data_IF_491388349762
#
_entry.id   IF_491388349762
#
_cell.length_a   1.000
_cell.length_b   1.000
_cell.length_c   1.000
_cell.angle_alpha   90.00
_cell.angle_beta   90.00
_cell.angle_gamma   90.00
#
_symmetry.space_group_name_H-M   'P 1'
#
loop_
_entity.id
_entity.type
_entity.pdbx_description
1 polymer ?
#
# COMPACT_ATOMS: atom_id res chain seq x y z
N UNK A 1 -29.40 -17.04 -12.59
CA UNK A 1 -29.71 -15.77 -12.43
C UNK A 1 -29.03 -15.37 -10.81
N UNK A 2 -29.71 -15.40 -9.70
CA UNK A 2 -28.98 -14.91 -8.58
C UNK A 2 -27.43 -14.74 -8.27
N UNK A 3 -26.53 -16.14 -8.51
CA UNK A 3 -25.10 -16.29 -8.59
C UNK A 3 -24.38 -15.23 -9.75
N UNK A 4 -24.72 -14.87 -11.07
CA UNK A 4 -24.61 -14.09 -12.07
C UNK A 4 -24.77 -12.89 -11.62
N UNK A 5 -25.86 -12.19 -11.19
CA UNK A 5 -26.15 -11.05 -10.23
C UNK A 5 -24.97 -10.70 -9.09
N UNK A 6 -24.65 -11.64 -8.51
CA UNK A 6 -23.78 -11.50 -7.87
C UNK A 6 -22.35 -11.28 -8.56
N UNK A 7 -21.62 -12.02 -8.88
CA UNK A 7 -21.09 -11.82 -10.09
C UNK A 7 -20.47 -10.51 -10.44
N UNK A 8 -21.90 -9.76 -11.11
CA UNK A 8 -21.89 -9.00 -11.98
C UNK A 8 -21.46 -7.23 -10.54
N UNK A 9 -22.56 -7.80 -9.18
CA UNK A 9 -21.84 -6.46 -8.23
C UNK A 9 -20.73 -6.98 -7.67
N UNK A 10 -19.92 -7.68 -7.77
CA UNK A 10 -17.96 -8.05 -7.92
C UNK A 10 -17.31 -7.23 -8.43
N UNK A 11 -17.84 -7.33 -9.76
CA UNK A 11 -17.07 -6.34 -10.84
C UNK A 11 -17.56 -5.49 -11.09
N UNK A 12 -18.68 -4.74 -10.52
CA UNK A 12 -19.12 -3.71 -10.56
C UNK A 12 -18.26 -2.84 -9.65
N UNK A 13 -18.16 -3.40 -8.52
CA UNK A 13 -17.33 -3.22 -7.26
C UNK A 13 -15.93 -2.69 -7.62
N UNK A 14 -15.12 -3.84 -8.19
CA UNK A 14 -14.11 -3.79 -8.07
C UNK A 14 -13.44 -2.67 -9.40
N UNK A 15 -14.52 -2.52 -10.25
CA UNK A 15 -14.26 -1.51 -11.02
C UNK A 15 -14.39 -0.15 -10.56
N UNK A 16 -15.36 0.34 -9.45
CA UNK A 16 -15.58 1.88 -9.16
C UNK A 16 -14.50 1.72 -8.04
N UNK A 17 -13.83 0.98 -6.98
CA UNK A 17 -13.15 0.79 -6.11
C UNK A 17 -11.60 0.80 -6.46
N UNK A 18 -11.26 0.79 -8.28
CA UNK A 18 -9.85 0.41 -8.29
C UNK A 18 -8.78 1.27 -8.08
N UNK A 19 -9.25 2.62 -7.67
CA UNK A 19 -8.28 4.09 -7.28
C UNK A 19 -8.80 4.21 -5.66
N UNK A 20 -9.29 3.10 -5.08
CA UNK A 20 -9.21 3.64 -3.30
C UNK A 20 -7.82 2.26 -2.98
N UNK A 21 -7.42 2.43 -2.04
CA UNK A 21 -6.24 2.64 -1.16
C UNK A 21 -6.46 2.44 0.12
N UNK A 22 -5.41 1.85 0.74
CA UNK A 22 -5.39 2.44 2.54
C UNK A 22 -4.38 3.20 2.75
N UNK A 23 -4.73 4.45 3.12
CA UNK A 23 -3.78 5.82 3.79
C UNK A 23 -3.33 5.57 5.43
N UNK A 24 -1.85 5.37 5.31
CA UNK A 24 -1.61 5.81 6.60
C UNK A 24 -1.04 6.62 6.85
N UNK A 25 -1.64 7.37 8.30
CA UNK A 25 -1.21 8.17 8.77
C UNK A 25 -0.25 8.54 10.00
N UNK A 26 0.95 8.56 9.81
CA UNK A 26 2.19 8.61 10.60
C UNK A 26 2.06 9.47 11.92
N UNK A 27 0.95 10.52 11.87
CA UNK A 27 0.71 11.57 13.01
C UNK A 27 -0.20 11.26 13.84
N UNK A 28 -1.42 10.19 13.33
CA UNK A 28 -2.27 9.44 14.29
C UNK A 28 -1.50 8.28 15.11
N UNK A 29 -0.49 8.03 14.94
CA UNK A 29 0.53 7.08 15.98
C UNK A 29 0.38 5.49 15.64
N UNK A 30 1.17 5.11 16.57
CA UNK A 30 1.33 3.70 16.41
C UNK A 30 0.48 2.82 17.68
N UNK A 31 -0.63 3.44 18.14
CA UNK A 31 -1.51 2.09 18.73
C UNK A 31 -2.36 1.68 17.86
N UNK A 32 -2.65 0.38 18.50
CA UNK A 32 -3.25 -0.72 17.85
C UNK A 32 -4.33 -0.52 18.76
N UNK A 33 -5.13 -0.86 17.63
CA UNK A 33 -6.99 -0.77 17.80
C UNK A 33 -7.93 -2.19 16.69
N UNK A 34 -8.53 -2.83 17.48
CA UNK A 34 -9.09 -3.93 16.59
C UNK A 34 -10.48 -4.23 16.56
N UNK A 35 -11.64 -4.71 16.00
CA UNK A 35 -12.52 -4.54 15.72
C UNK A 35 -13.27 -5.91 15.48
N UNK A 36 -14.56 -6.51 16.28
CA UNK A 36 -14.96 -7.16 15.73
C UNK A 36 -16.12 -7.61 15.48
N UNK A 37 -16.86 -8.69 14.71
CA UNK A 37 -18.15 -8.57 14.53
C UNK A 37 -18.40 -10.07 14.22
N UNK A 38 -19.64 -10.43 13.99
CA UNK A 38 -19.84 -12.12 13.32
C UNK A 38 -21.10 -11.36 12.91
N UNK A 39 -21.49 -12.01 11.62
CA UNK A 39 -23.21 -12.66 11.06
C UNK A 39 -23.84 -13.83 11.59
N UNK A 40 -24.35 -13.98 12.20
CA UNK A 40 -24.39 -15.48 13.08
C UNK A 40 -25.25 -16.28 12.04
N UNK A 41 -25.17 -17.11 11.65
CA UNK A 41 -25.92 -18.17 10.56
C UNK A 41 -25.76 -17.35 8.75
N UNK A 42 -24.92 -16.61 8.94
CA UNK A 42 -25.06 -15.41 7.81
C UNK A 42 -24.90 -17.00 6.69
N UNK A 43 -23.96 -18.33 6.39
CA UNK A 43 -23.94 -19.23 5.70
C UNK A 43 -25.01 -19.73 5.54
N UNK A 44 -25.61 -19.69 4.16
CA UNK A 44 -27.05 -20.68 4.08
C UNK A 44 -26.95 -22.11 3.80
N UNK A 45 -25.90 -22.78 3.55
CA UNK A 45 -25.82 -23.97 3.78
C UNK A 45 -25.51 -24.77 4.50
N UNK A 46 -24.56 -24.32 5.28
CA UNK A 46 -24.65 -25.10 6.72
C UNK A 46 -24.79 -24.34 7.85
N UNK A 47 -25.53 -23.02 7.97
CA UNK A 47 -25.88 -22.19 9.34
C UNK A 47 -24.89 -21.68 9.46
N UNK A 48 -23.61 -21.88 9.37
CA UNK A 48 -22.09 -21.30 10.29
C UNK A 48 -22.13 -19.87 9.69
N UNK A 49 -21.93 -18.93 11.14
CA UNK A 49 -21.91 -17.89 11.59
C UNK A 49 -20.50 -17.41 10.38
N UNK A 50 -20.55 -16.18 9.45
CA UNK A 50 -19.20 -15.55 9.30
C UNK A 50 -18.48 -14.65 10.23
N UNK A 51 -17.32 -14.80 11.02
CA UNK A 51 -16.29 -13.98 11.96
C UNK A 51 -15.86 -12.81 10.97
N UNK A 52 -15.68 -11.74 11.34
CA UNK A 52 -15.18 -10.18 10.50
C UNK A 52 -13.97 -10.01 12.07
N UNK A 53 -13.19 -9.35 11.77
CA UNK A 53 -12.14 -8.95 12.46
C UNK A 53 -11.49 -7.77 11.49
N UNK A 54 -11.24 -6.52 11.84
CA UNK A 54 -10.23 -5.18 10.92
C UNK A 54 -9.18 -5.01 12.69
N UNK A 55 -7.98 -4.80 12.32
CA UNK A 55 -6.72 -4.42 13.41
C UNK A 55 -6.70 -2.99 12.52
N UNK A 56 -6.23 -2.11 12.99
CA UNK A 56 -6.13 -0.88 12.65
C UNK A 56 -4.40 -0.31 13.44
N UNK A 57 -3.66 0.34 12.82
CA UNK A 57 -2.79 1.22 13.26
C UNK A 57 -2.42 2.82 12.31
N UNK A 58 -1.98 3.46 12.40
CA UNK A 58 -1.52 4.49 12.16
C UNK A 58 -2.86 5.30 11.67
N UNK A 59 -4.22 4.67 11.97
CA UNK A 59 -5.87 5.07 11.56
C UNK A 59 -5.94 4.59 10.16
N UNK A 60 -5.32 3.35 9.64
CA UNK A 60 -5.87 2.51 8.96
C UNK A 60 -5.88 1.09 8.82
N UNK A 61 -6.28 0.27 7.86
CA UNK A 61 -6.53 -1.36 8.35
C UNK A 61 -4.99 -1.78 8.25
N UNK A 62 -4.69 -3.00 8.82
CA UNK A 62 -3.72 -3.37 9.02
C UNK A 62 -3.62 -4.93 9.04
N UNK A 63 -4.78 -5.43 9.60
CA UNK A 63 -5.15 -7.00 9.85
C UNK A 63 -6.48 -6.60 9.59
N UNK A 64 -6.85 -7.74 7.95
CA UNK A 64 -8.54 -7.78 7.93
C UNK A 64 -8.82 -9.69 7.51
N UNK A 65 -10.03 -9.81 8.16
CA UNK A 65 -10.85 -11.29 7.69
C UNK A 65 -11.81 -11.33 7.54
N UNK A 66 -12.32 -11.91 6.88
CA UNK A 66 -13.71 -12.85 7.05
C UNK A 66 -13.72 -13.77 6.90
N UNK A 67 -14.03 -14.87 7.59
CA UNK A 67 -13.99 -16.48 7.68
C UNK A 67 -15.03 -17.29 8.17
N UNK A 68 -15.98 -18.17 7.72
CA UNK A 68 -16.73 -18.89 8.25
C UNK A 68 -16.20 -19.40 9.78
N UNK A 69 -16.80 -19.70 10.90
CA UNK A 69 -16.39 -20.06 11.44
C UNK A 69 -16.72 -21.63 11.48
N UNK A 70 -15.71 -22.07 12.28
CA UNK A 70 -16.03 -23.65 12.28
C UNK A 70 -16.67 -24.63 12.53
N UNK A 71 -17.77 -24.24 13.47
CA UNK A 71 -18.49 -24.55 14.47
C UNK A 71 -19.79 -24.23 14.44
N UNK A 72 -21.00 -24.40 14.32
CA UNK A 72 -22.27 -23.82 14.13
C UNK A 72 -22.73 -23.04 15.33
N UNK A 73 -22.78 -21.71 15.55
CA UNK A 73 -22.93 -21.17 16.77
C UNK A 73 -24.91 -21.25 17.41
N UNK A 74 -25.44 -21.45 17.91
CA UNK A 74 -26.62 -21.61 18.73
C UNK A 74 -27.33 -19.96 19.42
N UNK A 75 -26.38 -19.03 18.80
CA UNK A 75 -26.85 -17.59 19.48
C UNK A 75 -25.94 -16.53 18.40
N UNK A 76 -26.37 -15.40 18.96
CA UNK A 76 -25.64 -14.49 18.40
C UNK A 76 -24.45 -13.91 19.30
N UNK A 77 -24.72 -14.44 20.26
CA UNK A 77 -23.76 -13.56 21.20
C UNK A 77 -22.54 -14.58 21.07
N UNK A 78 -22.86 -16.33 21.02
CA UNK A 78 -22.09 -17.06 20.92
C UNK A 78 -21.07 -17.03 19.41
N UNK A 79 -22.32 -16.50 18.64
CA UNK A 79 -20.88 -16.12 17.05
C UNK A 79 -20.18 -15.08 17.49
N UNK A 80 -20.66 -14.06 18.16
CA UNK A 80 -19.68 -12.46 18.36
C UNK A 80 -17.98 -13.53 19.45
N UNK A 81 -18.70 -14.18 20.24
CA UNK A 81 -17.57 -14.68 20.97
C UNK A 81 -16.42 -14.99 20.65
N UNK A 82 -17.16 -16.22 19.62
CA UNK A 82 -16.44 -16.63 18.64
C UNK A 82 -15.51 -15.84 17.91
N UNK A 83 -15.48 -14.77 17.02
CA UNK A 83 -15.10 -13.96 16.24
C UNK A 83 -14.24 -12.88 17.44
N UNK A 84 -14.65 -12.81 19.12
CA UNK A 84 -13.45 -11.75 19.41
C UNK A 84 -12.95 -13.01 19.86
N UNK A 85 -13.00 -14.07 19.99
CA UNK A 85 -12.07 -14.97 20.65
C UNK A 85 -10.71 -15.29 18.96
N UNK A 86 -10.57 -15.03 18.27
CA UNK A 86 -10.24 -15.01 17.08
C UNK A 86 -9.06 -13.84 16.92
N UNK A 87 -10.33 -12.74 17.33
CA UNK A 87 -9.26 -11.22 17.30
C UNK A 87 -8.46 -11.17 18.43
N UNK A 88 -8.74 -11.59 19.87
CA UNK A 88 -7.52 -11.41 20.49
C UNK A 88 -6.60 -12.28 20.46
N UNK A 89 -6.41 -13.36 19.82
CA UNK A 89 -5.27 -14.13 19.06
C UNK A 89 -4.53 -13.33 18.10
N UNK A 90 -5.03 -12.83 16.97
CA UNK A 90 -4.70 -11.88 16.49
C UNK A 90 -3.78 -10.90 17.24
N UNK A 91 -4.69 -9.81 17.69
CA UNK A 91 -4.14 -8.74 18.42
C UNK A 91 -2.79 -9.28 19.20
N UNK A 92 -2.67 -10.04 20.02
CA UNK A 92 -1.24 -10.85 20.78
C UNK A 92 -0.57 -10.89 19.42
N UNK A 93 -0.76 -11.29 19.09
CA UNK A 93 0.69 -11.98 17.54
C UNK A 93 0.97 -10.48 16.93
N UNK A 94 0.04 -9.67 16.26
CA UNK A 94 0.43 -8.08 16.41
C UNK A 94 0.69 -7.82 17.43
N UNK A 95 0.81 -7.48 18.78
CA UNK A 95 1.83 -7.17 19.96
C UNK A 95 2.79 -7.46 19.25
N UNK A 96 2.92 -8.86 19.91
CA UNK A 96 4.68 -10.04 19.39
C UNK A 96 5.10 -8.71 18.28
N UNK A 97 4.75 -8.85 17.54
CA UNK A 97 5.19 -8.48 15.97
C UNK A 97 5.58 -6.80 15.85
N UNK A 98 4.84 -6.30 16.77
CA UNK A 98 5.23 -4.63 16.43
C UNK A 98 6.56 -4.68 17.73
N UNK A 99 6.35 -5.29 18.71
CA UNK A 99 7.59 -5.11 20.02
C UNK A 99 8.63 -5.44 19.34
N UNK A 100 8.67 -6.85 18.33
CA UNK A 100 10.40 -7.29 17.67
C UNK A 100 10.59 -5.88 16.61
N UNK A 101 9.90 -5.13 15.89
CA UNK A 101 10.19 -4.37 15.07
C UNK A 101 10.14 -2.79 15.79
N UNK A 102 10.23 -2.92 17.22
CA UNK A 102 10.47 -1.59 17.88
C UNK A 102 8.81 -0.41 18.00
N UNK A 103 8.22 -1.01 17.82
CA UNK A 103 6.72 -0.34 17.81
C UNK A 103 6.32 -1.19 19.01
N UNK A 104 6.65 -1.72 19.88
CA UNK A 104 6.29 -2.01 21.54
C UNK A 104 4.83 -0.94 22.12
N UNK A 105 3.58 -1.88 22.30
CA UNK A 105 2.02 -1.58 22.63
C UNK A 105 2.66 -1.14 23.60
N UNK A 106 2.25 -0.37 24.32
CA UNK A 106 1.99 0.54 25.70
C UNK A 106 0.54 0.29 26.48
N UNK A 107 -0.19 -0.50 27.10
CA UNK A 107 -1.31 0.09 27.28
C UNK A 107 -2.00 -1.54 26.62
N UNK A 108 -3.10 -1.86 27.30
CA UNK A 108 -4.07 -2.84 26.56
C UNK A 108 -4.13 -2.05 25.00
N UNK A 109 -4.85 -3.46 24.53
CA UNK A 109 -4.83 -3.30 23.09
C UNK A 109 -6.60 -2.88 23.13
N UNK A 110 -7.44 -1.88 23.05
CA UNK A 110 -8.74 -1.47 22.63
C UNK A 110 -9.20 -2.26 21.77
N UNK A 111 -10.36 -3.41 22.12
CA UNK A 111 -11.15 -4.06 21.04
C UNK A 111 -12.26 -3.96 21.03
N UNK A 112 -13.40 -3.14 20.13
CA UNK A 112 -14.27 -2.34 19.78
C UNK A 112 -15.62 -3.68 19.12
N UNK A 113 -16.59 -3.97 20.17
CA UNK A 113 -17.30 -5.06 20.00
C UNK A 113 -19.07 -4.15 20.37
N UNK A 114 -20.06 -4.35 19.50
CA UNK A 114 -21.68 -4.23 19.42
C UNK A 114 -22.30 -4.89 20.40
N UNK A 115 -21.78 -6.38 21.02
CA UNK A 115 -22.57 -6.85 21.65
C UNK A 115 -22.16 -6.96 22.53
N UNK A 116 -23.14 -6.38 23.28
CA UNK A 116 -22.94 -6.36 24.73
C UNK A 116 -23.00 -7.79 25.20
N UNK A 117 -23.64 -8.74 25.20
CA UNK A 117 -23.64 -9.60 25.87
C UNK A 117 -22.25 -10.74 25.80
N UNK A 118 -22.36 -10.26 24.75
CA UNK A 118 -20.60 -10.97 24.13
C UNK A 118 -19.35 -10.51 25.16
N UNK A 119 -20.01 -9.01 25.67
CA UNK A 119 -18.93 -8.45 26.45
C UNK A 119 -19.23 -8.58 28.25
N UNK A 120 -20.36 -8.61 27.89
CA UNK A 120 -20.76 -9.14 29.84
C UNK A 120 -19.65 -11.15 29.62
N UNK A 121 -19.96 -12.02 29.14
CA UNK A 121 -19.39 -12.83 28.67
C UNK A 121 -17.95 -12.73 29.08
N UNK A 122 -17.39 -12.11 28.12
CA UNK A 122 -15.72 -11.97 28.37
C UNK A 122 -15.30 -11.18 30.08
N UNK A 123 -16.14 -10.48 30.60
CA UNK A 123 -16.27 -9.65 32.00
C UNK A 123 -16.41 -10.56 33.27
N UNK A 124 -17.77 -11.25 33.32
CA UNK A 124 -18.47 -12.06 34.36
C UNK A 124 -17.94 -13.27 34.61
N UNK A 125 -17.25 -13.34 36.00
CA UNK A 125 -16.43 -14.52 36.33
C UNK A 125 -17.51 -16.01 36.50
N UNK A 126 -19.14 -15.40 36.88
CA UNK A 126 -19.68 -16.60 37.26
C UNK A 126 -20.75 -17.18 36.02
N UNK A 127 -20.42 -16.89 34.92
CA UNK A 127 -20.65 -17.61 33.46
C UNK A 127 -20.23 -19.63 33.45
N UNK A 128 -20.76 -20.47 33.31
CA UNK A 128 -20.71 -22.03 33.34
C UNK A 128 -20.69 -22.29 31.90
N UNK A 129 -19.61 -22.33 30.87
CA UNK A 129 -20.63 -22.87 29.29
C UNK A 129 -20.88 -24.08 29.52
N UNK A 130 -21.90 -24.59 29.14
CA UNK A 130 -22.19 -26.01 28.99
C UNK A 130 -21.44 -26.60 27.86
N UNK A 131 -20.14 -26.37 27.54
CA UNK A 131 -20.00 -27.10 26.11
C UNK A 131 -18.21 -26.74 25.87
N UNK A 132 -17.11 -27.76 26.52
CA UNK A 132 -15.77 -27.46 26.59
C UNK A 132 -15.24 -26.54 25.48
N UNK A 133 -15.69 -26.10 24.47
CA UNK A 133 -14.69 -25.56 23.83
C UNK A 133 -15.37 -23.72 23.71
N UNK A 134 -16.36 -23.98 24.22
CA UNK A 134 -16.57 -22.17 25.00
C UNK A 134 -15.86 -21.53 26.18
N UNK A 135 -16.33 -22.54 26.87
CA UNK A 135 -15.46 -22.66 27.93
C UNK A 135 -14.01 -22.07 28.21
N UNK A 136 -13.24 -23.35 26.76
CA UNK A 136 -11.87 -22.56 26.74
C UNK A 136 -11.73 -21.25 26.20
N UNK A 137 -12.70 -20.85 25.45
CA UNK A 137 -12.24 -19.69 24.89
C UNK A 137 -12.82 -18.22 25.68
N UNK A 138 -13.67 -18.70 26.90
CA UNK A 138 -13.74 -17.61 27.95
C UNK A 138 -12.75 -17.01 28.71
N UNK A 139 -12.23 -18.58 29.29
CA UNK A 139 -11.33 -18.47 29.93
C UNK A 139 -9.91 -17.73 29.70
N UNK A 140 -9.62 -17.71 28.01
CA UNK A 140 -8.56 -17.54 27.16
C UNK A 140 -9.23 -15.93 27.45
N UNK A 141 -10.27 -15.47 26.86
CA UNK A 141 -10.45 -14.23 26.24
C UNK A 141 -10.31 -13.50 27.62
N UNK A 142 -10.28 -13.54 29.35
CA UNK A 142 -10.93 -12.94 30.32
C UNK A 142 -9.16 -13.05 31.37
N UNK A 143 -8.66 -14.31 30.56
CA UNK A 143 -6.89 -14.47 31.11
C UNK A 143 -6.34 -12.92 30.23
N UNK A 144 -6.57 -12.11 29.09
CA UNK A 144 -6.05 -11.59 28.45
C UNK A 144 -6.96 -10.12 29.10
N UNK A 145 -7.78 -10.18 29.18
CA UNK A 145 -8.57 -9.08 29.67
C UNK A 145 -8.21 -8.38 31.43
N UNK A 146 -7.57 -9.76 31.62
CA UNK A 146 -7.03 -9.73 33.36
C UNK A 146 -5.38 -9.27 33.12
N UNK A 147 -5.11 -9.94 32.35
CA UNK A 147 -3.38 -9.32 31.98
C UNK A 147 -3.18 -7.79 31.59
N UNK A 148 -4.19 -7.39 31.28
CA UNK A 148 -4.10 -6.04 30.46
C UNK A 148 -3.60 -5.95 29.40
N UNK A 149 -3.99 -6.87 28.47
CA UNK A 149 -2.93 -7.38 27.07
C UNK A 149 -4.38 -6.90 25.96
N UNK A 150 -5.89 -6.85 26.33
CA UNK A 150 -6.50 -6.25 25.79
C UNK A 150 -7.47 -5.72 26.74
N UNK A 151 -8.34 -4.59 26.13
CA UNK A 151 -9.70 -3.93 26.60
C UNK A 151 -10.69 -4.09 25.62
N UNK A 152 -12.03 -4.18 26.37
CA UNK A 152 -13.53 -4.59 25.56
C UNK A 152 -13.98 -3.02 25.69
N UNK A 153 -14.04 -2.56 24.47
CA UNK A 153 -15.31 -1.40 24.60
C UNK A 153 -16.52 -1.45 23.92
N UNK A 154 -17.92 -0.48 24.22
CA UNK A 154 -18.76 -0.82 23.43
C UNK A 154 -18.46 -0.08 21.80
N UNK A 155 -19.12 -0.02 21.31
CA UNK A 155 -19.43 0.25 20.12
C UNK A 155 -20.47 0.45 19.19
N UNK A 156 -21.04 1.29 19.32
CA UNK A 156 -22.37 1.20 18.63
C UNK A 156 -22.58 0.46 16.85
N UNK A 157 -23.34 -0.02 16.31
CA UNK A 157 -22.68 -1.38 15.61
C UNK A 157 -22.81 -0.38 14.37
N UNK A 158 -23.55 1.24 13.48
CA UNK A 158 -22.99 2.28 12.84
C UNK A 158 -21.69 2.54 12.48
N UNK A 159 -20.99 2.17 13.80
CA UNK A 159 -19.52 2.39 13.49
C UNK A 159 -18.51 1.15 14.14
N UNK A 160 -18.88 0.15 13.72
CA UNK A 160 -18.69 -0.88 13.56
C UNK A 160 -17.97 -1.59 12.24
N UNK A 161 -16.75 -1.02 12.45
CA UNK A 161 -15.88 -1.43 10.63
C UNK A 161 -15.81 -2.86 10.91
N UNK A 162 -15.64 -3.63 11.37
CA UNK A 162 -15.63 -5.19 10.99
C UNK A 162 -16.90 -5.80 10.38
N UNK A 163 -18.48 -4.85 10.60
CA UNK A 163 -19.19 -4.83 9.44
C UNK A 163 -18.80 -5.24 8.24
N UNK A 164 -18.25 -4.25 7.91
CA UNK A 164 -17.54 -4.92 6.36
C UNK A 164 -16.93 -6.58 6.12
N UNK A 165 -16.87 -6.64 6.99
CA UNK A 165 -16.27 -8.30 7.37
C UNK A 165 -16.59 -9.56 7.02
N UNK A 166 -18.33 -9.11 7.68
CA UNK A 166 -19.38 -10.33 7.79
C UNK A 166 -20.67 -9.56 6.55
N UNK A 167 -21.04 -8.44 6.95
CA UNK A 167 -22.70 -8.20 6.48
C UNK A 167 -21.75 -7.37 4.66
N UNK A 168 -23.47 -7.94 4.01
CA UNK A 168 -23.53 -7.62 2.81
C UNK A 168 -23.77 -6.30 2.87
N UNK A 169 -23.07 -5.01 3.01
CA UNK A 169 -23.88 -3.94 3.39
C UNK A 169 -24.50 -2.66 2.05
N UNK A 170 -25.37 -1.95 2.50
CA UNK A 170 -25.63 -1.02 1.25
C UNK A 170 -24.73 -0.16 1.43
N UNK A 171 -24.13 0.74 -0.08
CA UNK A 171 -23.82 1.55 -0.72
C UNK A 171 -23.40 2.56 0.48
N UNK A 172 -24.28 3.11 0.68
CA UNK A 172 -24.16 4.44 1.92
C UNK A 172 -23.31 3.90 3.41
N UNK A 173 -23.33 2.77 3.83
CA UNK A 173 -22.83 2.45 4.70
C UNK A 173 -21.56 2.00 4.51
N UNK A 174 -21.35 0.95 3.34
CA UNK A 174 -20.55 0.58 2.87
C UNK A 174 -19.11 1.76 3.07
N UNK A 175 -19.45 2.66 2.21
CA UNK A 175 -18.70 4.20 1.99
C UNK A 175 -18.43 5.00 3.44
N UNK A 176 -19.70 4.86 3.93
CA UNK A 176 -19.49 5.60 5.30
C UNK A 176 -17.88 4.85 6.61
N UNK A 177 -18.13 3.22 7.06
CA UNK A 177 -17.17 2.55 7.37
C UNK A 177 -15.73 2.91 6.40
N UNK A 178 -16.17 2.91 4.84
CA UNK A 178 -14.44 2.79 3.93
C UNK A 178 -14.18 4.19 4.34
N UNK A 179 -14.64 5.07 4.93
CA UNK A 179 -13.95 6.44 5.08
C UNK A 179 -13.53 6.35 6.56
N UNK A 180 -14.46 5.80 7.62
CA UNK A 180 -13.89 5.79 9.09
C UNK A 180 -13.06 5.08 9.13
N UNK A 181 -12.48 3.80 8.05
CA UNK A 181 -11.09 3.40 8.32
C UNK A 181 -9.98 3.33 7.51
N UNK A 182 -10.46 4.80 6.71
CA UNK A 182 -9.44 4.82 6.17
C UNK A 182 -8.77 4.31 4.75
N UNK A 183 -9.96 3.34 3.73
CA UNK A 183 -9.89 2.88 3.14
C UNK A 183 -10.30 3.83 1.73
N UNK A 184 -10.16 4.61 1.57
CA UNK A 184 -10.67 5.72 0.19
C UNK A 184 -9.90 5.85 -0.70
N UNK A 185 -10.35 6.58 -1.78
CA UNK A 185 -9.52 7.02 -3.18
C UNK A 185 -8.56 7.78 -2.23
N UNK A 186 -7.23 7.61 -2.61
CA UNK A 186 -6.02 8.51 -2.61
C UNK A 186 -6.61 10.24 -2.80
N UNK A 187 -7.22 10.17 -3.85
CA UNK A 187 -7.91 11.63 -4.67
C UNK A 187 -8.83 12.34 -3.43
N UNK A 188 -9.57 11.40 -2.66
CA UNK A 188 -10.57 12.23 -1.94
C UNK A 188 -10.27 12.53 -0.88
N UNK A 189 -9.27 11.86 0.02
CA UNK A 189 -8.58 12.81 0.71
C UNK A 189 -7.96 13.94 1.02
N UNK A 190 -6.72 13.53 -0.08
CA UNK A 190 -5.86 14.99 -0.56
C UNK A 190 -6.61 16.07 -1.39
N UNK A 191 -8.35 15.62 -2.32
CA UNK A 191 -9.08 17.02 -2.26
C UNK A 191 -9.94 17.57 -1.58
N UNK A 192 -10.11 17.27 -0.21
CA UNK A 192 -11.12 17.52 0.52
C UNK A 192 -11.03 19.54 0.32
N UNK A 193 -11.79 19.87 0.38
CA UNK A 193 -11.93 21.32 0.20
C UNK A 193 -11.25 22.58 0.26
N UNK A 194 -9.98 21.88 0.70
CA UNK A 194 -8.74 23.11 1.55
C UNK A 194 -7.32 22.72 1.02
N UNK A 195 -6.81 23.68 0.78
CA UNK A 195 -5.35 23.04 0.34
C UNK A 195 -4.50 22.23 1.30
N UNK A 196 -4.44 20.98 0.95
CA UNK A 196 -4.31 19.79 1.66
C UNK A 196 -2.50 20.07 1.60
N UNK A 197 -1.77 20.47 2.99
CA UNK A 197 -0.44 20.16 2.97
C UNK A 197 -0.44 19.13 3.65
N UNK A 198 0.61 18.37 2.98
CA UNK A 198 1.06 16.60 3.61
C UNK A 198 2.66 16.07 3.29
N UNK A 199 2.62 14.94 4.76
CA UNK A 199 4.19 14.76 4.41
C UNK A 199 4.13 13.40 3.73
N UNK A 200 4.55 12.25 2.87
CA UNK A 200 4.44 11.57 2.17
C UNK A 200 5.84 11.04 2.24
N UNK A 201 6.52 10.29 3.16
CA UNK A 201 7.50 9.67 3.01
C UNK A 201 7.42 8.38 3.42
N UNK A 202 7.36 7.51 2.04
CA UNK A 202 7.00 6.12 2.06
C UNK A 202 8.56 4.92 2.40
N UNK A 203 9.07 4.73 3.49
CA UNK A 203 9.86 3.87 3.08
C UNK A 203 9.38 2.29 3.39
N UNK A 204 9.70 1.47 2.43
CA UNK A 204 9.60 -0.01 1.69
C UNK A 204 10.86 -0.64 2.23
N UNK A 205 10.56 -1.51 3.10
CA UNK A 205 11.49 -2.58 3.39
C UNK A 205 11.61 -3.99 2.63
N UNK A 206 12.07 -4.83 2.16
CA UNK A 206 11.98 -6.02 1.05
C UNK A 206 12.49 -6.84 1.91
N UNK A 207 11.96 -7.63 2.51
CA UNK A 207 12.60 -9.49 3.05
C UNK A 207 13.66 -10.12 2.48
N UNK A 208 13.54 -9.35 1.27
CA UNK A 208 15.12 -10.27 0.77
C UNK A 208 15.68 -8.97 -0.19
N UNK A 209 17.36 -9.16 -0.12
CA UNK A 209 17.99 -8.53 -0.82
C UNK A 209 18.01 -8.43 -2.48
N UNK A 210 18.45 -7.45 -3.27
CA UNK A 210 18.18 -8.00 -4.54
C UNK A 210 17.14 -8.31 -5.63
N UNK A 211 15.66 -7.99 -4.98
CA UNK A 211 14.47 -8.35 -5.30
C UNK A 211 13.81 -7.59 -6.33
N UNK A 212 14.17 -6.44 -6.66
CA UNK A 212 13.64 -5.64 -7.14
C UNK A 212 14.34 -5.70 -9.20
N UNK A 213 13.53 -5.83 -10.28
CA UNK A 213 14.22 -5.54 -11.66
C UNK A 213 13.55 -4.54 -12.19
N UNK A 214 12.14 -4.16 -12.16
CA UNK A 214 11.64 -3.27 -12.53
C UNK A 214 11.13 -1.98 -11.86
N UNK A 215 11.11 -0.84 -11.99
CA UNK A 215 11.08 0.24 -11.01
C UNK A 215 10.73 1.28 -12.41
N UNK A 216 9.33 1.47 -11.87
CA UNK A 216 8.42 2.32 -12.93
C UNK A 216 7.88 3.46 -11.65
N UNK A 217 8.19 5.04 -12.03
CA UNK A 217 8.07 6.24 -11.23
C UNK A 217 7.37 7.16 -12.06
N UNK A 218 5.77 7.56 -11.90
CA UNK A 218 5.25 8.65 -12.76
C UNK A 218 4.85 9.74 -12.05
N UNK A 219 4.33 10.69 -13.08
CA UNK A 219 3.77 11.75 -12.66
C UNK A 219 4.98 12.59 -11.23
N UNK A 220 4.19 13.06 -10.51
CA UNK A 220 6.36 13.42 -9.52
C UNK A 220 6.07 13.03 -8.32
N UNK A 221 6.37 11.55 -8.20
CA UNK A 221 7.18 10.98 -7.51
C UNK A 221 8.75 10.84 -7.48
N UNK A 222 9.09 11.40 -6.09
CA UNK A 222 10.63 11.24 -5.56
C UNK A 222 10.78 9.40 -5.14
N UNK A 223 11.65 8.83 -5.86
CA UNK A 223 12.11 7.33 -5.48
C UNK A 223 13.64 7.41 -5.31
N UNK A 224 13.94 6.84 -4.08
CA UNK A 224 15.48 6.67 -3.60
C UNK A 224 15.62 5.44 -3.45
N UNK A 225 16.38 4.49 -4.04
CA UNK A 225 17.08 3.60 -3.83
C UNK A 225 18.04 3.31 -3.19
N UNK A 226 18.22 2.14 -2.38
CA UNK A 226 19.81 2.19 -1.55
C UNK A 226 20.05 1.35 -1.74
N UNK A 227 21.20 0.74 -1.54
CA UNK A 227 22.36 -0.34 -1.68
C UNK A 227 21.30 -1.51 -1.22
N UNK A 228 21.55 -2.88 -2.03
CA UNK A 228 20.99 -4.44 -1.75
C UNK A 228 19.49 -4.28 -2.27
N UNK A 229 18.82 -3.39 -2.84
CA UNK A 229 17.36 -3.18 -3.26
C UNK A 229 16.93 -3.75 -4.68
N UNK A 230 18.01 -3.56 -5.81
CA UNK A 230 17.95 -3.67 -7.17
C UNK A 230 18.63 -5.22 -7.28
N UNK A 231 18.10 -5.92 -8.26
CA UNK A 231 18.93 -6.68 -8.66
C UNK A 231 20.07 -6.42 -9.36
N UNK A 232 21.54 -6.66 -8.74
CA UNK A 232 22.54 -6.30 -9.39
C UNK A 232 23.81 -7.49 -10.42
N UNK A 233 23.48 -8.81 -9.54
CA UNK A 233 24.13 -9.74 -10.77
C UNK A 233 22.90 -10.62 -11.26
N UNK A 234 23.37 -11.30 -12.61
CA UNK A 234 22.56 -12.64 -12.92
C UNK A 234 22.81 -12.32 -14.28
N UNK A 235 22.93 -13.93 -14.94
CA UNK A 235 23.20 -14.16 -16.20
C UNK A 235 21.92 -13.82 -17.28
N UNK A 236 20.87 -13.90 -16.86
CA UNK A 236 19.25 -13.53 -17.32
C UNK A 236 18.62 -12.94 -16.48
N UNK A 237 19.19 -11.53 -15.40
CA UNK A 237 18.88 -10.42 -15.21
C UNK A 237 18.84 -9.17 -15.96
N UNK A 238 16.92 -8.71 -16.21
CA UNK A 238 17.05 -7.38 -16.54
C UNK A 238 16.49 -6.83 -15.40
N UNK A 239 17.32 -5.50 -15.51
CA UNK A 239 17.03 -3.90 -15.05
C UNK A 239 16.51 -3.29 -15.66
N UNK A 240 15.26 -2.57 -14.99
CA UNK A 240 14.42 -1.49 -16.06
C UNK A 240 14.24 -0.74 -14.93
N UNK A 241 14.68 0.33 -15.17
CA UNK A 241 13.78 1.75 -14.77
C UNK A 241 13.45 2.27 -15.82
N UNK A 242 11.52 2.75 -15.70
CA UNK A 242 11.15 4.14 -16.18
C UNK A 242 10.78 5.38 -15.16
N UNK A 243 10.79 6.55 -15.82
CA UNK A 243 10.54 7.37 -15.05
C UNK A 243 9.70 8.61 -16.26
N UNK A 244 8.39 9.11 -16.00
CA UNK A 244 7.90 9.82 -16.44
C UNK A 244 6.96 10.81 -15.61
N UNK A 245 6.75 11.57 -16.32
CA UNK A 245 5.83 13.30 -16.16
C UNK A 245 6.86 13.83 -15.11
N UNK A 246 7.34 14.44 -13.82
CA UNK A 246 8.31 15.21 -13.38
C UNK A 246 8.62 14.35 -12.46
N UNK A 247 8.41 13.25 -12.62
CA UNK A 247 8.93 12.35 -11.08
C UNK A 247 10.83 11.87 -11.10
N UNK A 248 11.26 11.77 -10.20
CA UNK A 248 13.02 11.24 -10.43
C UNK A 248 13.21 10.27 -9.32
N UNK A 249 14.13 9.63 -10.15
CA UNK A 249 14.69 8.55 -9.32
C UNK A 249 15.75 8.16 -8.89
N UNK A 250 16.56 8.04 -7.94
CA UNK A 250 17.74 8.20 -7.41
C UNK A 250 18.00 6.79 -7.42
N UNK A 251 19.03 6.07 -7.36
CA UNK A 251 19.64 4.89 -7.14
C UNK A 251 21.28 5.21 -6.77
N UNK A 252 21.36 4.65 -5.26
CA UNK A 252 22.47 4.95 -4.78
C UNK A 252 23.03 4.06 -4.08
N UNK A 253 24.28 3.66 -4.85
CA UNK A 253 24.74 1.95 -4.37
C UNK A 253 26.46 2.21 -4.55
N UNK A 254 27.26 2.96 -4.04
CA UNK A 254 28.25 3.23 -4.55
C UNK A 254 29.34 2.36 -4.22
N UNK A 255 29.09 1.62 -3.66
CA UNK A 255 30.21 0.05 -3.28
C UNK A 255 29.36 -1.21 -4.08
N UNK A 256 28.22 -0.84 -5.09
CA UNK A 256 28.10 -2.48 -5.78
C UNK A 256 28.26 -1.90 -7.13
N UNK A 257 28.82 -3.49 -7.53
CA UNK A 257 28.96 -3.80 -8.77
C UNK A 257 27.53 -4.29 -9.66
N UNK A 258 27.66 -3.65 -10.71
CA UNK A 258 26.24 -4.42 -11.42
C UNK A 258 26.28 -5.07 -13.02
N UNK A 259 26.12 -6.36 -12.76
CA UNK A 259 26.37 -6.96 -13.55
C UNK A 259 25.56 -8.38 -14.00
N UNK A 260 24.51 -7.31 -14.77
CA UNK A 260 23.46 -8.28 -15.31
C UNK A 260 23.10 -8.64 -16.94
N UNK A 261 22.40 -8.86 -17.46
CA UNK A 261 21.80 -9.20 -18.91
C UNK A 261 21.82 -8.15 -19.16
N UNK A 262 20.75 -7.23 -19.26
CA UNK A 262 20.81 -6.22 -19.60
C UNK A 262 20.62 -4.86 -18.90
N UNK A 263 20.65 -3.51 -19.11
CA UNK A 263 20.07 -2.45 -17.85
C UNK A 263 19.44 -1.38 -18.93
N UNK A 264 18.06 -1.05 -18.76
CA UNK A 264 17.47 -0.34 -20.07
C UNK A 264 17.27 1.12 -18.59
N UNK A 265 17.41 2.30 -18.89
CA UNK A 265 17.17 3.59 -18.58
C UNK A 265 15.87 3.90 -19.06
N UNK A 266 14.99 4.64 -18.98
CA UNK A 266 13.95 5.06 -19.81
C UNK A 266 13.41 6.57 -19.07
N UNK A 267 13.45 7.88 -19.04
CA UNK A 267 13.17 8.79 -18.86
C UNK A 267 12.19 9.73 -19.92
N UNK A 268 10.97 9.80 -19.62
CA UNK A 268 9.88 10.84 -20.60
C UNK A 268 9.46 12.22 -19.75
N UNK A 269 9.38 12.97 -20.79
CA UNK A 269 8.70 14.42 -20.42
C UNK A 269 9.32 14.89 -19.46
N UNK A 270 9.40 15.33 -18.71
CA UNK A 270 10.35 16.38 -17.32
C UNK A 270 11.50 15.18 -16.25
N UNK A 271 10.95 14.34 -16.56
CA UNK A 271 11.62 12.92 -15.32
C UNK A 271 13.29 13.24 -15.54
N UNK A 272 13.60 12.82 -14.21
CA UNK A 272 14.91 12.42 -14.01
C UNK A 272 15.36 11.13 -13.76
N UNK A 273 16.10 10.39 -13.73
CA UNK A 273 17.03 9.21 -13.79
C UNK A 273 18.38 9.46 -12.92
N UNK A 274 18.85 9.54 -12.01
CA UNK A 274 20.03 9.00 -11.14
C UNK A 274 20.66 7.99 -10.86
N UNK A 275 21.56 7.52 -11.62
CA UNK A 275 21.99 6.23 -11.26
C UNK A 275 23.48 6.62 -10.63
N UNK A 276 23.91 5.95 -9.68
CA UNK A 276 25.37 6.10 -8.78
C UNK A 276 25.19 4.74 -8.33
N UNK A 277 26.62 4.06 -8.71
CA UNK A 277 26.91 2.79 -8.20
C UNK A 277 28.76 2.23 -8.86
N UNK A 278 29.22 1.41 -7.89
CA UNK A 278 30.97 0.94 -8.28
C UNK A 278 30.81 0.94 -10.00
N UNK A 279 30.29 0.26 -10.47
CA UNK A 279 30.68 -0.06 -11.90
C UNK A 279 29.46 -0.86 -12.65
N UNK A 280 29.52 -0.54 -13.71
CA UNK A 280 28.11 -1.21 -14.83
C UNK A 280 29.54 -1.67 -15.79
N UNK A 281 28.43 -3.45 -15.57
CA UNK A 281 28.91 -4.28 -17.02
C UNK A 281 27.69 -5.08 -17.28
N UNK A 282 26.64 -4.54 -17.86
CA UNK A 282 26.17 -5.52 -18.66
C UNK A 282 26.38 -6.21 -19.90
N UNK A 283 26.09 -7.73 -19.84
CA UNK A 283 26.19 -8.63 -20.64
C UNK A 283 26.27 -8.11 -22.16
N UNK A 284 24.94 -7.95 -21.97
CA UNK A 284 24.38 -7.86 -23.50
C UNK A 284 24.28 -6.50 -23.99
N UNK A 285 23.39 -5.57 -23.09
CA UNK A 285 23.09 -4.14 -23.67
C UNK A 285 23.03 -3.38 -21.87
N UNK A 286 23.21 -2.06 -22.54
CA UNK A 286 23.13 -0.84 -21.62
C UNK A 286 22.30 -0.18 -22.45
N UNK A 287 20.78 0.11 -22.39
CA UNK A 287 20.03 0.99 -23.28
C UNK A 287 19.87 2.34 -22.50
N UNK A 288 19.82 3.42 -22.83
CA UNK A 288 19.69 4.47 -22.07
C UNK A 288 18.52 5.35 -22.80
N UNK A 289 16.99 5.79 -22.73
CA UNK A 289 16.41 6.96 -23.71
C UNK A 289 15.99 8.13 -22.50
N UNK A 290 16.24 9.08 -23.19
CA UNK A 290 15.67 10.32 -22.11
C UNK A 290 15.03 11.19 -23.82
N UNK A 291 13.82 11.01 -23.70
CA UNK A 291 12.95 11.61 -23.93
C UNK A 291 12.05 13.34 -23.78
N UNK A 292 11.81 14.10 -24.09
CA UNK A 292 11.18 15.57 -23.75
C UNK A 292 12.39 16.42 -23.44
N UNK A 293 12.01 16.28 -21.99
CA UNK A 293 13.17 17.83 -21.01
C UNK A 293 13.69 16.40 -19.81
N UNK A 294 13.65 15.58 -20.42
CA UNK A 294 13.67 14.58 -19.03
C UNK A 294 15.57 14.45 -19.04
N UNK A 295 15.99 13.55 -18.06
CA UNK A 295 17.71 14.01 -18.12
C UNK A 295 17.99 12.24 -17.44
N UNK A 296 18.72 11.31 -17.73
CA UNK A 296 19.73 10.66 -17.26
C UNK A 296 20.70 10.75 -17.05
N UNK A 297 21.25 10.66 -15.47
CA UNK A 297 22.71 10.80 -15.23
C UNK A 297 23.46 9.26 -15.22
N UNK A 298 24.56 8.93 -15.31
CA UNK A 298 25.23 7.50 -14.70
C UNK A 298 26.12 8.35 -14.14
N UNK A 299 26.51 7.73 -12.65
CA UNK A 299 27.56 7.98 -11.96
C UNK A 299 28.17 6.86 -12.07
N UNK A 300 29.92 6.46 -12.15
CA UNK A 300 30.34 5.21 -12.17
C UNK A 300 31.45 5.12 -12.58
N UNK A 301 32.31 4.18 -11.90
CA UNK A 301 33.97 4.19 -12.29
C UNK A 301 34.19 3.88 -13.47
N UNK A 302 33.46 2.68 -13.62
CA UNK A 302 33.42 2.30 -15.14
C UNK A 302 32.34 1.77 -15.82
N UNK A 303 31.96 2.24 -17.28
CA UNK A 303 31.06 1.61 -18.33
C UNK A 303 31.29 0.68 -19.08
N UNK A 304 31.18 -0.72 -18.91
CA UNK A 304 31.42 -1.64 -19.86
C UNK A 304 29.90 -2.33 -20.61
N UNK A 305 30.00 -2.94 -21.83
CA UNK A 305 29.20 -3.68 -22.13
C UNK A 305 29.15 -3.96 -23.70
N UNK A 306 28.54 -5.04 -24.18
CA UNK A 306 28.84 -5.39 -25.76
C UNK A 306 27.80 -4.55 -26.53
N UNK A 307 26.93 -4.22 -26.25
CA UNK A 307 26.25 -3.04 -27.19
C UNK A 307 25.29 -1.92 -26.01
N UNK A 308 25.84 -0.45 -26.48
CA UNK A 308 25.61 0.38 -26.04
C UNK A 308 24.30 1.70 -26.82
N UNK A 309 23.46 1.61 -26.40
CA UNK A 309 22.32 2.40 -27.32
C UNK A 309 21.79 3.58 -26.57
N UNK A 310 22.19 4.82 -26.58
CA UNK A 310 21.67 5.94 -26.12
C UNK A 310 21.28 7.53 -26.91
N UNK A 311 19.60 7.44 -26.52
CA UNK A 311 18.69 7.77 -27.50
C UNK A 311 18.07 9.35 -26.48
N UNK A 312 18.79 10.62 -26.89
CA UNK A 312 18.06 11.68 -26.51
C UNK A 312 17.66 12.39 -27.27
N UNK A 313 16.42 12.41 -27.10
CA UNK A 313 15.37 12.77 -28.65
C UNK A 313 14.81 14.33 -27.65
N UNK A 314 14.13 14.74 -28.37
CA UNK A 314 13.64 16.20 -28.26
C UNK A 314 14.57 16.86 -27.44
N UNK A 315 14.49 17.61 -26.15
CA UNK A 315 15.56 18.40 -25.04
C UNK A 315 15.87 17.54 -24.20
N UNK A 316 15.85 15.97 -24.08
CA UNK A 316 16.31 15.54 -23.31
C UNK A 316 17.91 14.73 -23.49
N UNK A 317 18.13 14.60 -21.84
CA UNK A 317 19.88 14.99 -21.97
C UNK A 317 20.47 13.54 -21.00
N UNK A 318 21.05 12.71 -21.94
CA UNK A 318 21.36 11.57 -21.10
C UNK A 318 23.29 12.00 -21.00
N UNK A 319 23.97 11.91 -19.45
CA UNK A 319 25.40 11.88 -19.06
C UNK A 319 25.97 10.74 -18.64
N UNK A 320 26.75 10.47 -19.02
CA UNK A 320 27.87 9.45 -18.26
C UNK A 320 28.70 9.98 -17.76
N UNK A 321 28.65 9.82 -16.08
CA UNK A 321 30.26 10.66 -15.96
C UNK A 321 31.07 9.10 -15.41
N UNK A 322 32.00 8.76 -15.71
CA UNK A 322 32.88 7.60 -15.94
C UNK A 322 34.42 7.61 -15.75
N UNK A 323 35.67 7.26 -15.49
CA UNK A 323 36.48 7.15 -15.71
C UNK A 323 37.15 6.48 -17.51
N UNK A 324 36.11 5.31 -17.50
CA UNK A 324 36.01 4.88 -19.25
C UNK A 324 34.59 4.01 -18.98
N UNK A 325 34.30 4.14 -20.45
CA UNK A 325 33.64 3.58 -21.22
C UNK A 325 33.60 3.07 -22.24
N UNK A 326 33.73 1.34 -22.45
CA UNK A 326 33.92 0.52 -23.47
C UNK A 326 32.70 0.02 -24.19
N UNK A 327 32.89 -0.05 -25.17
CA UNK A 327 31.35 -0.93 -25.89
C UNK A 327 31.81 -1.39 -27.43
N UNK A 328 31.38 -2.58 -27.32
CA UNK A 328 31.59 -3.03 -28.71
C UNK A 328 31.25 -2.58 -30.08
N UNK A 329 30.05 -2.12 -29.30
CA UNK A 329 28.63 -1.66 -30.51
C UNK A 329 28.01 -0.44 -29.58
N UNK A 330 28.13 1.10 -30.59
CA UNK A 330 27.45 1.77 -30.51
C UNK A 330 26.57 2.57 -31.24
N UNK A 331 24.95 2.26 -30.58
CA UNK A 331 23.58 3.43 -31.09
C UNK A 331 23.58 5.07 -30.32
N UNK A 332 24.08 6.01 -30.82
CA UNK A 332 23.98 7.00 -30.21
C UNK A 332 22.97 7.90 -31.31
N UNK A 333 21.45 8.46 -30.70
CA UNK A 333 20.58 9.15 -31.15
C UNK A 333 20.86 10.78 -30.55
N UNK A 334 20.49 12.27 -30.87
CA UNK A 334 20.76 13.07 -30.28
C UNK A 334 22.46 13.61 -29.58
N UNK A 335 23.37 12.94 -30.63
CA UNK A 335 25.21 13.23 -29.84
C UNK A 335 25.33 14.40 -29.11
N UNK A 336 24.87 15.43 -29.16
CA UNK A 336 25.10 16.99 -29.21
C UNK A 336 24.50 17.38 -27.20
N UNK A 337 23.49 16.33 -26.97
CA UNK A 337 23.15 16.21 -25.96
C UNK A 337 23.16 14.81 -25.20
N UNK A 338 24.10 14.18 -25.38
CA UNK A 338 24.71 13.38 -24.99
C UNK A 338 26.69 13.48 -24.65
N UNK A 339 26.61 13.04 -22.70
CA UNK A 339 27.79 13.84 -22.54
C UNK A 339 28.33 12.62 -21.84
N UNK A 340 29.76 12.36 -22.37
CA UNK A 340 30.41 11.24 -21.74
C UNK A 340 31.90 11.31 -21.89
N UNK A 341 32.82 10.90 -20.86
CA UNK A 341 34.34 10.72 -21.19
C UNK A 341 35.10 11.22 -22.09
N UNK A 342 34.38 10.64 -23.28
CA UNK A 342 35.00 10.35 -24.22
C UNK A 342 34.73 11.19 -25.54
N UNK A 343 33.40 11.91 -25.41
CA UNK A 343 32.57 12.90 -25.98
C UNK A 343 33.16 14.48 -25.78
N UNK A 344 33.60 14.80 -25.10
CA UNK A 344 34.19 16.02 -24.29
C UNK A 344 35.22 16.76 -25.56
N UNK A 345 35.71 15.87 -26.04
CA UNK A 345 36.55 16.41 -27.12
C UNK A 345 35.79 16.73 -28.68
N UNK A 346 35.02 16.10 -28.49
CA UNK A 346 34.07 15.84 -30.30
C UNK A 346 33.01 16.83 -30.39
N UNK A 347 32.35 16.97 -28.86
CA UNK A 347 30.78 17.57 -28.73
C UNK A 347 30.91 18.99 -27.72
N UNK A 348 31.79 18.80 -26.96
CA UNK A 348 31.48 20.06 -26.07
C UNK A 348 30.58 20.41 -25.50
N UNK A 349 30.47 18.92 -24.36
CA UNK A 349 29.28 18.69 -23.36
C UNK A 349 30.04 19.32 -21.96
N UNK A 350 28.91 19.95 -21.17
CA UNK A 350 28.98 20.31 -19.62
C UNK A 350 28.85 18.36 -19.22
N UNK A 351 29.98 18.65 -18.05
CA UNK A 351 29.85 17.44 -17.27
C UNK A 351 28.93 17.14 -16.30
N UNK A 352 28.53 16.03 -15.64
CA UNK A 352 27.49 15.73 -15.33
C UNK A 352 27.38 16.38 -13.85
N UNK A 353 26.25 17.15 -13.71
CA UNK A 353 26.02 17.57 -12.01
C UNK A 353 25.21 16.14 -11.15
N UNK A 354 26.22 15.75 -10.04
CA UNK A 354 25.47 14.93 -9.54
C UNK A 354 24.34 15.85 -8.48
N UNK A 355 22.86 15.20 -8.50
CA UNK A 355 21.85 16.05 -7.70
C UNK A 355 22.28 15.62 -6.40
N UNK A 356 21.76 16.93 -5.24
CA UNK A 356 21.97 16.45 -4.12
C UNK A 356 20.92 15.29 -3.93
N UNK A 357 20.91 14.21 -3.52
CA UNK A 357 19.76 13.26 -3.13
C UNK A 357 18.63 13.80 -2.00
N UNK A 358 17.44 13.94 -2.18
CA UNK A 358 16.48 14.22 -1.59
C UNK A 358 16.53 14.07 -0.02
N UNK A 359 16.73 14.65 0.69
CA UNK A 359 16.74 14.84 2.36
C UNK A 359 15.55 13.79 2.59
N UNK A 360 15.86 12.41 3.20
CA UNK A 360 14.95 11.98 4.47
C UNK A 360 14.32 12.55 5.14
N UNK A 361 13.62 14.04 4.67
CA UNK A 361 12.76 14.42 5.10
C UNK A 361 11.49 14.79 4.60
N UNK A 362 10.40 14.60 5.15
CA UNK A 362 8.99 14.47 4.47
C UNK A 362 8.94 15.98 3.70
N UNK A 363 9.04 15.90 2.41
CA UNK A 363 8.67 16.89 1.28
C UNK A 363 7.08 17.28 2.04
N UNK A 364 6.77 18.77 2.43
CA UNK A 364 5.79 19.85 1.95
C UNK A 364 5.45 19.86 0.80
N UNK A 365 3.96 18.72 0.16
CA UNK A 365 3.35 19.03 -0.90
C UNK A 365 2.38 19.92 -1.11
N UNK A 366 2.31 21.17 -1.88
CA UNK A 366 1.21 22.42 -1.74
C UNK A 366 1.00 22.14 -2.78
N UNK A 367 -0.79 21.96 -2.79
CA UNK A 367 -1.14 21.53 -4.00
C UNK A 367 -2.23 22.81 -4.41
N UNK A 368 -2.14 23.77 -5.13
CA UNK A 368 -3.18 24.91 -5.59
C UNK A 368 -4.17 24.21 -6.42
N UNK A 369 -5.48 24.70 -6.37
CA UNK A 369 -6.56 24.22 -6.88
C UNK A 369 -6.68 24.55 -7.78
N UNK A 370 -6.30 23.95 -9.03
CA UNK A 370 -7.09 24.26 -10.80
C UNK A 370 -8.29 24.59 -10.61
N UNK A 371 -9.11 25.52 -11.28
CA UNK A 371 -10.45 25.36 -11.16
C UNK A 371 -11.24 23.97 -12.36
N UNK A 372 -11.83 23.23 -11.18
CA UNK A 372 -12.50 22.56 -12.51
C UNK A 372 -13.97 22.63 -12.09
N UNK A 373 -14.39 23.66 -12.57
CA UNK A 373 -15.75 24.08 -12.54
C UNK A 373 -17.04 22.37 -12.54
N UNK A 374 -16.84 22.39 -11.69
CA UNK A 374 -17.98 20.78 -11.57
C UNK A 374 -19.13 21.13 -10.27
N UNK A 375 -20.09 21.78 -10.51
CA UNK A 375 -21.28 22.11 -9.28
C UNK A 375 -21.29 20.72 -9.12
N UNK A 376 -21.09 19.91 -7.62
CA UNK A 376 -22.30 19.26 -7.02
C UNK A 376 -23.31 20.10 -6.11
N UNK A 377 -24.25 19.88 -6.92
CA UNK A 377 -24.96 20.27 -6.22
C UNK A 377 -25.42 19.53 -5.04
N UNK A 378 -26.17 20.49 -3.83
CA UNK A 378 -26.30 19.87 -2.94
C UNK A 378 -27.88 19.17 -2.66
N UNK A 379 -28.34 19.64 -3.58
CA UNK A 379 -30.32 19.41 -3.86
C UNK A 379 -30.90 18.24 -4.05
N UNK A 380 -30.04 17.08 -4.64
CA UNK A 380 -30.84 16.10 -4.94
C UNK A 380 -31.33 15.25 -3.79
N UNK A 381 -31.54 15.65 -2.75
CA UNK A 381 -32.03 15.37 -1.34
C UNK A 381 -33.14 14.55 -1.19
N UNK A 382 -33.98 14.64 -1.91
CA UNK A 382 -35.62 14.11 -2.18
C UNK A 382 -35.99 13.93 -3.74
N UNK A 383 -35.96 12.36 -3.84
CA UNK A 383 -36.25 11.33 -5.01
C UNK A 383 -36.01 10.09 -4.76
N UNK A 384 -36.33 9.14 -3.95
CA UNK A 384 -36.54 7.81 -3.93
C UNK A 384 -36.79 7.33 -2.90
N UNK A 385 -37.97 7.46 -2.17
CA UNK A 385 -38.00 6.31 -0.94
C UNK A 385 -39.07 6.06 -2.62
N UNK A 386 -39.55 4.39 -2.94
CA UNK A 386 -40.29 3.61 -2.63
C UNK A 386 -39.64 2.64 -3.29
N UNK A 387 -39.92 0.99 -3.26
CA UNK A 387 -40.04 -0.48 -3.79
C UNK A 387 -38.51 -0.85 -3.35
N UNK A 388 -38.25 -1.76 -2.47
CA UNK A 388 -38.09 -2.89 -2.39
C UNK A 388 -38.15 -3.61 -0.86
N UNK A 389 -39.07 -3.15 0.18
CA UNK A 389 -39.40 -3.89 1.08
C UNK A 389 -41.10 -3.91 1.34
N UNK A 390 -41.14 -5.50 0.42
CA UNK A 390 -41.96 -6.25 0.56
C UNK A 390 -42.21 -7.36 -0.28
N UNK A 391 -41.25 -8.25 0.18
CA UNK A 391 -42.06 -9.90 0.04
C UNK A 391 -42.03 -10.68 1.63
N UNK A 392 -42.40 -11.72 2.06
CA UNK A 392 -42.07 -13.17 2.39
C UNK A 392 -42.32 -12.58 4.01
N UNK A 393 -43.26 -12.49 4.73
CA UNK A 393 -43.52 -12.71 6.02
C UNK A 393 -45.07 -13.54 5.21
N UNK A 394 -44.82 -14.61 5.11
CA UNK A 394 -46.13 -15.80 5.53
C UNK A 394 -45.45 -16.85 5.13
N UNK A 395 -45.79 -18.29 5.62
CA UNK A 395 -45.44 -20.11 6.18
C UNK A 395 -44.32 -20.35 6.60
#
# INVERSE_FOLDING_TARGET
>A
EKHWDAGIKVVRYLLKTKDVGIVYDGLLGTQLEAYSDADWAGNRDDRRSVSGMLLMLCGAPVVWRSTFQKTVALSSTEAEYMALSDCVKECIWMRRLLKDIGAEQVGATVIYEDNQGAMALAKNVGYQARTKHIDIRYHFIREKVVSNEVELEYMDTKNQLADFMTKGLSSKTLRYLMMRSNATSALTRWLGNEAASGYLLTEIFLASPEAVKDVNSKRSAHVVIEDGVLVTQGKRAELQIDASGSSAVYVSAPDTAVSVQQLILEATESAKIEYSVESIDPRSELQMGAQGSSRIAVLSSTVKTSQLELDALNSGEICIDAQEVKATWRDIQGKRKVSMPNAVKKHGTTGCVASKLPARKAAQITASPTSATGYVDNNDLDDDLDNDLNDSTED
#
